data_IF_917801125097
#
_entry.id   IF_917801125097
#
_cell.length_a   1.000
_cell.length_b   1.000
_cell.length_c   1.000
_cell.angle_alpha   90.00
_cell.angle_beta   90.00
_cell.angle_gamma   90.00
#
_symmetry.space_group_name_H-M   'P 1'
#
loop_
_entity.id
_entity.type
_entity.pdbx_description
1 polymer ?
#
# COMPACT_ATOMS: atom_id res chain seq x y z
N UNK A 1 5.40 -14.06 -25.76
CA UNK A 1 5.50 -12.87 -24.69
C UNK A 1 4.81 -13.07 -23.74
N UNK A 2 5.76 -13.31 -22.17
CA UNK A 2 5.09 -13.44 -21.05
C UNK A 2 4.56 -12.61 -20.17
N UNK A 3 3.27 -12.31 -20.12
CA UNK A 3 3.02 -11.09 -19.23
C UNK A 3 2.51 -10.97 -17.86
N UNK A 4 2.82 -11.00 -16.47
CA UNK A 4 2.30 -11.20 -15.10
C UNK A 4 1.81 -10.10 -14.49
N UNK A 5 0.63 -10.11 -14.16
CA UNK A 5 -0.12 -9.01 -13.69
C UNK A 5 -0.14 -9.58 -11.90
N UNK A 6 0.15 -8.69 -10.90
CA UNK A 6 0.11 -9.13 -9.84
C UNK A 6 -0.60 -7.77 -9.25
N UNK A 7 -1.87 -8.37 -8.08
CA UNK A 7 -3.00 -7.46 -7.75
C UNK A 7 -2.73 -7.24 -6.19
N UNK A 8 -2.93 -6.44 -5.23
CA UNK A 8 -3.03 -6.68 -3.84
C UNK A 8 -4.59 -6.66 -3.87
N UNK A 9 -4.88 -7.41 -4.12
CA UNK A 9 -6.86 -7.78 -3.08
C UNK A 9 -7.24 -8.44 -2.03
N UNK A 10 -6.38 -8.26 -1.61
CA UNK A 10 -6.54 -8.69 0.30
C UNK A 10 -7.02 -7.72 1.21
N UNK A 11 -7.16 -8.28 1.70
CA UNK A 11 -7.45 -7.15 3.39
C UNK A 11 -6.37 -6.91 4.39
N UNK A 12 -6.10 -5.59 4.43
CA UNK A 12 -5.38 -5.43 4.96
C UNK A 12 -4.94 -6.08 6.51
N UNK A 13 -3.81 -6.60 6.88
CA UNK A 13 -3.22 -7.38 8.11
C UNK A 13 -3.35 -7.03 9.25
N UNK A 14 -3.77 -7.83 10.16
CA UNK A 14 -3.83 -7.59 11.76
C UNK A 14 -2.65 -7.33 12.03
N UNK A 15 -2.82 -6.37 13.44
CA UNK A 15 -1.88 -5.96 14.70
C UNK A 15 -1.27 -7.08 14.67
N UNK A 16 -0.15 -7.53 14.78
CA UNK A 16 1.42 -6.27 15.03
C UNK A 16 1.82 -6.48 13.44
N UNK A 17 1.24 -6.95 12.38
CA UNK A 17 1.65 -7.06 11.24
C UNK A 17 1.16 -5.92 10.23
N UNK A 18 0.30 -5.10 10.66
CA UNK A 18 0.29 -3.57 10.13
C UNK A 18 1.26 -2.63 10.18
N UNK A 19 2.12 -2.82 10.72
CA UNK A 19 3.67 -1.81 10.65
C UNK A 19 4.01 -1.56 9.25
N UNK A 20 4.09 -2.97 8.46
CA UNK A 20 4.82 -3.00 7.36
C UNK A 20 3.98 -3.05 6.42
N UNK A 21 2.24 -2.34 6.18
CA UNK A 21 1.22 -2.49 5.56
C UNK A 21 1.13 -1.35 4.93
N UNK A 22 0.71 -0.86 3.78
CA UNK A 22 0.88 0.19 2.83
C UNK A 22 -0.70 0.10 2.31
N UNK A 23 -1.43 1.55 2.35
CA UNK A 23 -2.73 1.99 1.90
C UNK A 23 -2.75 1.19 0.49
N UNK A 24 -2.23 0.37 -0.03
CA UNK A 24 -2.15 -0.02 -1.78
C UNK A 24 -3.61 -1.11 -2.38
N UNK A 25 -4.67 -0.69 -1.46
CA UNK A 25 -5.65 -1.89 -1.97
C UNK A 25 -6.05 -1.48 -3.19
N UNK A 26 -5.89 -2.73 -4.14
CA UNK A 26 -6.01 -2.70 -5.68
C UNK A 26 -5.28 -2.49 -6.13
N UNK A 27 -3.86 -2.04 -5.75
CA UNK A 27 -2.36 -1.91 -6.34
C UNK A 27 -2.40 -2.84 -7.07
N UNK A 28 -1.58 -3.00 -8.19
CA UNK A 28 -0.89 -3.59 -9.47
C UNK A 28 0.41 -3.57 -9.54
N UNK A 29 0.99 -4.15 -10.13
CA UNK A 29 2.14 -4.16 -10.92
C UNK A 29 2.06 -5.24 -11.97
N UNK A 30 2.82 -4.75 -13.32
CA UNK A 30 3.06 -5.46 -14.24
C UNK A 30 4.33 -5.90 -14.88
N UNK A 31 5.12 -6.82 -15.18
CA UNK A 31 6.12 -7.42 -15.32
C UNK A 31 5.73 -8.34 -16.76
N UNK A 32 6.98 -7.77 -17.69
CA UNK A 32 6.69 -8.50 -19.01
C UNK A 32 8.00 -8.74 -19.23
N UNK A 33 8.51 -9.70 -19.77
CA UNK A 33 10.05 -10.61 -19.92
C UNK A 33 10.85 -10.12 -18.90
N UNK A 34 10.51 -10.18 -17.69
CA UNK A 34 11.15 -10.24 -16.41
C UNK A 34 11.36 -8.81 -15.97
N UNK A 35 11.15 -7.72 -17.16
CA UNK A 35 11.17 -6.57 -16.56
C UNK A 35 9.72 -6.26 -16.46
N UNK A 36 10.01 -4.95 -15.10
CA UNK A 36 8.71 -4.37 -14.37
C UNK A 36 8.39 -2.93 -15.43
N UNK A 37 7.25 -3.42 -16.05
CA UNK A 37 7.06 -1.76 -16.57
C UNK A 37 5.84 -0.80 -15.53
N UNK A 38 5.31 -1.55 -15.01
CA UNK A 38 4.35 -0.73 -14.12
C UNK A 38 4.57 -1.24 -12.37
N UNK A 39 5.37 -0.72 -11.63
CA UNK A 39 5.70 -0.58 -10.08
C UNK A 39 4.99 0.23 -9.30
N UNK A 40 4.83 -0.32 -7.80
CA UNK A 40 4.51 0.47 -6.80
C UNK A 40 5.98 0.87 -6.05
N UNK A 41 5.78 1.96 -5.26
CA UNK A 41 7.05 3.05 -4.81
C UNK A 41 7.92 2.09 -4.07
N UNK A 42 6.93 0.82 -3.49
CA UNK A 42 7.61 0.23 -2.26
C UNK A 42 7.74 0.47 -0.94
N UNK A 43 8.67 -0.37 -0.04
CA UNK A 43 8.14 0.03 1.52
C UNK A 43 10.09 0.42 1.61
N UNK A 44 9.44 1.86 2.45
CA UNK A 44 11.09 2.79 3.41
C UNK A 44 11.09 2.27 4.26
N UNK A 45 12.33 2.37 4.52
CA UNK A 45 13.11 1.89 5.41
C UNK A 45 12.67 2.67 7.16
N UNK A 46 13.07 2.13 7.88
CA UNK A 46 12.41 2.47 9.48
C UNK A 46 13.07 3.73 9.33
N UNK A 47 14.30 4.72 9.56
CA UNK A 47 14.98 5.64 9.27
C UNK A 47 14.86 6.80 9.24
N UNK A 48 13.27 6.72 8.28
CA UNK A 48 13.18 8.03 7.92
C UNK A 48 11.58 7.97 8.22
N UNK A 49 10.86 8.99 9.55
CA UNK A 49 9.43 8.60 9.57
C UNK A 49 8.95 9.23 8.69
N UNK A 50 9.10 10.58 8.16
CA UNK A 50 7.99 11.03 7.09
C UNK A 50 8.21 10.41 5.60
N UNK A 51 9.04 9.95 4.77
CA UNK A 51 9.05 9.00 3.88
C UNK A 51 8.13 7.72 4.13
N UNK A 52 8.45 7.07 5.67
CA UNK A 52 7.34 5.84 5.60
C UNK A 52 6.12 6.49 5.49
N UNK A 53 6.11 7.28 6.29
CA UNK A 53 4.36 7.83 6.43
C UNK A 53 3.57 7.94 4.69
N UNK A 54 4.57 8.99 4.31
CA UNK A 54 4.42 8.77 2.73
C UNK A 54 4.22 7.72 1.64
N UNK A 55 5.47 6.82 1.91
CA UNK A 55 4.96 5.34 0.72
C UNK A 55 4.13 4.39 2.31
N UNK A 56 2.90 4.96 3.00
CA UNK A 56 1.67 4.16 3.27
C UNK A 56 0.75 4.73 2.58
N UNK A 57 1.01 6.20 2.09
CA UNK A 57 -0.54 6.73 1.87
C UNK A 57 -0.70 6.03 0.21
N UNK A 58 -2.01 5.46 -0.05
CA UNK A 58 -2.82 5.12 -1.12
C UNK A 58 -1.76 6.02 -2.44
N UNK A 59 -1.60 7.53 -2.31
CA UNK A 59 -1.17 8.33 -3.65
C UNK A 59 -0.01 7.53 -3.99
N UNK A 60 1.09 7.07 -3.45
CA UNK A 60 2.15 6.61 -3.71
C UNK A 60 2.06 4.85 -4.44
N UNK A 61 0.67 4.60 -4.67
CA UNK A 61 0.88 3.33 -5.35
C UNK A 61 -0.40 3.65 -6.60
N UNK A 62 0.15 2.06 -7.58
CA UNK A 62 -0.81 2.14 -8.67
C UNK A 62 -2.46 2.31 -8.29
N UNK A 63 -2.75 2.19 -8.13
CA UNK A 63 -4.00 2.57 -7.68
C UNK A 63 -5.24 3.35 -7.59
N UNK A 64 -6.61 3.33 -7.28
CA UNK A 64 -7.23 4.52 -7.18
C UNK A 64 -7.47 5.50 -5.70
N UNK A 65 -7.27 6.86 -5.75
CA UNK A 65 -7.86 7.42 -4.83
C UNK A 65 -9.06 8.18 -5.28
N UNK A 66 -9.65 8.38 -4.31
CA UNK A 66 -11.26 9.08 -3.55
C UNK A 66 -10.87 10.19 -2.70
N UNK A 67 -11.29 11.27 -3.45
CA UNK A 67 -11.51 12.57 -2.70
C UNK A 67 -9.77 12.45 -1.73
N UNK A 68 -9.07 12.72 -2.77
CA UNK A 68 -7.34 12.42 -1.96
C UNK A 68 -7.54 11.70 -0.41
N UNK A 69 -7.93 10.70 -0.48
CA UNK A 69 -8.20 10.18 0.88
C UNK A 69 -7.26 8.86 0.30
N UNK A 70 -6.97 8.34 1.44
CA UNK A 70 -6.11 7.03 1.34
C UNK A 70 -7.08 5.82 1.38
N UNK A 71 -6.71 4.06 1.14
CA UNK A 71 -7.59 3.34 1.18
C UNK A 71 -8.04 2.81 2.86
N UNK A 72 -6.97 3.41 3.47
CA UNK A 72 -6.86 3.29 4.79
C UNK A 72 -6.31 3.64 5.69
N UNK A 73 -6.58 4.64 7.00
CA UNK A 73 -5.95 5.19 7.88
C UNK A 73 -4.79 4.59 8.88
N UNK A 74 -4.17 4.91 9.39
CA UNK A 74 -3.22 4.25 9.82
C UNK A 74 -3.07 5.21 11.45
N UNK A 75 -3.61 4.12 12.10
CA UNK A 75 -3.59 4.79 13.78
C UNK A 75 -2.57 4.58 14.55
N UNK A 76 -1.58 5.08 15.04
CA UNK A 76 -0.25 4.44 16.01
C UNK A 76 -0.87 4.49 17.16
N UNK A 77 -0.37 3.08 17.68
CA UNK A 77 -1.03 2.35 19.22
C UNK A 77 0.23 2.08 19.46
N UNK A 78 1.01 3.09 20.89
CA UNK A 78 2.64 2.45 21.21
C UNK A 78 3.25 1.75 20.02
N UNK A 79 4.07 1.12 19.84
CA UNK A 79 5.21 0.93 18.95
C UNK A 79 4.10 -0.04 17.58
N UNK A 80 2.67 0.00 17.47
CA UNK A 80 1.81 -0.44 16.51
C UNK A 80 1.37 0.55 15.55
N UNK A 81 0.53 0.16 14.59
CA UNK A 81 -0.12 0.67 14.05
C UNK A 81 -1.42 -0.29 13.78
N UNK A 82 -2.57 0.68 13.93
CA UNK A 82 -3.67 0.13 13.35
C UNK A 82 -4.24 0.38 12.42
N UNK A 83 -4.78 -0.52 10.97
CA UNK A 83 -4.96 -0.22 9.70
C UNK A 83 -6.66 -0.12 9.54
N UNK A 84 -7.48 0.99 9.22
CA UNK A 84 -8.95 0.88 8.98
C UNK A 84 -9.26 1.00 7.84
N UNK A 85 -9.67 0.61 7.10
CA UNK A 85 -9.63 0.69 5.63
C UNK A 85 -11.25 1.51 5.77
N UNK A 86 -11.27 2.32 5.04
CA UNK A 86 -12.48 3.34 4.57
C UNK A 86 -13.24 3.09 3.90
N UNK A 87 -14.38 2.45 4.48
CA UNK A 87 -15.76 1.82 3.97
C UNK A 87 -16.18 2.04 1.94
N UNK A 88 -15.57 2.97 1.81
CA UNK A 88 -16.13 3.54 0.21
C UNK A 88 -15.04 2.61 -0.56
N UNK A 89 -14.01 1.94 -0.13
CA UNK A 89 -12.96 1.26 -1.14
C UNK A 89 -13.51 -0.62 -0.86
N UNK A 90 -14.38 -0.69 -0.26
CA UNK A 90 -14.96 -1.97 -0.64
C UNK A 90 -16.85 -2.33 -0.30
#
# INVERSE_FOLDING_TARGET
>A
KKISLIVDAGNPPISPYTKDYQAGSLSFEIISNQKKLITNCGYFNKDNVKLNEISKSTATHNTLTIDDHSSCKFKRIKNSYLCNILTWFW
#
